data_IF_490068432745
#
_entry.id   IF_490068432745
#
_cell.length_a   1.000
_cell.length_b   1.000
_cell.length_c   1.000
_cell.angle_alpha   90.00
_cell.angle_beta   90.00
_cell.angle_gamma   90.00
#
_symmetry.space_group_name_H-M   'P 1'
#
loop_
_entity.id
_entity.type
_entity.pdbx_description
1 polymer ?
#
# COMPACT_ATOMS: atom_id res chain seq x y z
N UNK A 1 -2.83 -31.14 17.12
CA UNK A 1 -1.95 -29.80 15.48
C UNK A 1 -2.88 -28.62 15.71
N UNK A 2 -1.77 -27.34 16.34
CA UNK A 2 -2.05 -26.00 16.19
C UNK A 2 -2.35 -25.69 14.44
N UNK A 3 -3.29 -25.62 13.93
CA UNK A 3 -3.52 -25.59 12.48
C UNK A 3 -2.65 -24.28 12.51
N UNK A 4 -1.43 -23.52 11.78
CA UNK A 4 -0.45 -22.14 11.77
C UNK A 4 -1.67 -21.21 11.51
N UNK A 5 -1.97 -20.17 12.39
CA UNK A 5 -2.74 -19.31 13.18
C UNK A 5 -3.33 -18.70 11.94
N UNK A 6 -4.84 -18.66 11.66
CA UNK A 6 -5.20 -17.63 10.51
C UNK A 6 -5.05 -16.33 10.97
N UNK A 7 -4.00 -15.64 10.42
CA UNK A 7 -3.73 -14.36 10.70
C UNK A 7 -4.78 -13.05 10.41
N UNK A 8 -5.92 -13.34 9.62
CA UNK A 8 -6.78 -12.75 9.64
C UNK A 8 -7.86 -13.43 10.17
N UNK A 9 -8.93 -12.61 11.21
CA UNK A 9 -10.03 -12.99 11.75
C UNK A 9 -11.12 -12.61 10.54
N UNK A 10 -12.24 -12.96 10.57
CA UNK A 10 -13.63 -12.94 9.48
C UNK A 10 -13.68 -11.50 9.45
N UNK A 11 -13.74 -10.73 8.19
CA UNK A 11 -14.28 -8.88 8.33
C UNK A 11 -15.51 -9.23 8.67
N UNK A 12 -15.75 -7.74 9.70
CA UNK A 12 -17.35 -7.00 10.11
C UNK A 12 -18.50 -7.65 8.42
N UNK A 13 -19.36 -6.93 9.16
CA UNK A 13 -20.62 -7.57 7.38
C UNK A 13 -19.87 -6.23 6.69
N UNK A 14 -19.51 -5.01 6.99
CA UNK A 14 -18.99 -4.01 6.18
C UNK A 14 -17.43 -3.85 5.64
N UNK A 15 -17.05 -5.11 6.11
CA UNK A 15 -15.58 -5.30 5.74
C UNK A 15 -14.76 -4.41 6.86
N UNK A 16 -13.61 -4.86 6.11
CA UNK A 16 -12.15 -4.14 6.57
C UNK A 16 -12.20 -2.75 6.84
N UNK A 17 -11.57 -1.53 7.99
CA UNK A 17 -10.96 -0.15 8.14
C UNK A 17 -9.55 -0.38 7.80
N UNK A 18 -9.39 0.95 7.30
CA UNK A 18 -7.94 0.95 7.23
C UNK A 18 -6.96 0.86 8.62
N UNK A 19 -7.83 2.07 9.73
CA UNK A 19 -7.03 1.67 10.51
C UNK A 19 -6.92 -0.12 11.69
N UNK A 20 -7.91 -1.11 10.77
CA UNK A 20 -7.75 -2.39 11.28
C UNK A 20 -6.70 -3.19 11.18
N UNK A 21 -5.42 -2.30 9.96
CA UNK A 21 -4.54 -3.45 10.02
C UNK A 21 -3.26 -2.70 10.71
N UNK A 22 -3.59 -1.66 11.94
CA UNK A 22 -2.53 -1.51 13.21
C UNK A 22 -2.40 -2.60 14.29
N UNK A 23 -3.76 -2.79 13.77
CA UNK A 23 -3.97 -4.04 15.09
C UNK A 23 -3.85 -5.37 15.02
N UNK A 24 -3.01 -5.36 13.69
CA UNK A 24 -2.59 -7.11 13.23
C UNK A 24 -1.41 -6.76 13.01
N UNK A 25 -0.08 -7.45 14.37
CA UNK A 25 1.24 -7.48 14.15
C UNK A 25 1.85 -8.60 13.33
N UNK A 26 1.17 -9.96 13.28
CA UNK A 26 2.18 -11.20 12.61
C UNK A 26 1.38 -10.86 11.28
N UNK A 27 1.05 -9.92 10.83
CA UNK A 27 0.75 -9.60 9.18
C UNK A 27 1.26 -9.93 8.11
N UNK A 28 1.25 -10.55 6.56
CA UNK A 28 2.05 -10.69 6.00
C UNK A 28 1.93 -8.61 6.01
N UNK A 29 3.41 -8.63 5.14
CA UNK A 29 3.92 -6.98 4.89
C UNK A 29 3.49 -6.92 3.68
N UNK A 30 2.76 -5.58 3.40
CA UNK A 30 2.24 -5.09 2.16
C UNK A 30 0.59 -5.26 2.22
N UNK A 31 -0.05 -5.51 3.15
CA UNK A 31 -1.81 -5.35 3.16
C UNK A 31 -1.88 -3.82 2.35
N UNK A 32 -3.21 -3.94 1.78
CA UNK A 32 -3.74 -2.91 1.91
C UNK A 32 -5.42 -2.87 1.67
N UNK A 33 -6.63 -2.02 2.08
CA UNK A 33 -7.71 -1.85 2.35
C UNK A 33 -7.85 -1.32 0.79
N UNK A 34 -8.87 -2.03 0.25
CA UNK A 34 -9.74 -1.48 -0.92
C UNK A 34 -10.80 -1.50 -0.96
N UNK A 35 -12.27 -0.44 -0.57
CA UNK A 35 -12.99 -0.65 -0.58
C UNK A 35 -13.49 -1.17 0.79
N UNK A 36 -12.75 -1.48 2.17
CA UNK A 36 -13.34 -2.73 2.78
C UNK A 36 -12.68 -4.11 2.37
N UNK A 37 -12.08 -3.99 1.11
CA UNK A 37 -11.46 -5.18 0.96
C UNK A 37 -10.02 -5.37 1.46
N UNK A 38 -9.56 -6.71 2.26
CA UNK A 38 -7.93 -6.98 2.33
C UNK A 38 -7.42 -7.68 0.73
N UNK A 39 -6.40 -6.77 0.43
CA UNK A 39 -5.50 -7.08 -1.20
C UNK A 39 -4.29 -7.56 -0.19
N UNK A 40 -3.70 -8.26 -0.76
CA UNK A 40 -2.24 -8.56 -0.44
C UNK A 40 -1.17 -8.68 -1.92
N UNK A 41 -0.54 -7.48 -1.73
CA UNK A 41 0.64 -7.40 -2.56
C UNK A 41 1.80 -8.85 -2.99
N UNK A 42 1.60 -9.04 -4.60
CA UNK A 42 1.89 -9.93 -5.21
C UNK A 42 3.29 -10.14 -5.54
N UNK A 43 3.95 -10.98 -5.64
CA UNK A 43 5.86 -10.98 -5.98
C UNK A 43 5.90 -10.12 -6.83
N UNK A 44 6.57 -9.23 -6.81
CA UNK A 44 7.22 -7.97 -8.49
C UNK A 44 7.84 -8.74 -9.23
N UNK A 45 7.70 -8.22 -10.60
CA UNK A 45 8.61 -8.78 -11.49
C UNK A 45 9.74 -7.65 -12.03
N UNK A 46 10.83 -8.49 -12.38
CA UNK A 46 11.89 -7.14 -12.75
C UNK A 46 11.28 -6.05 -13.46
N UNK A 47 10.89 -6.15 -14.88
CA UNK A 47 9.79 -5.15 -15.37
C UNK A 47 9.51 -4.14 -14.17
N UNK A 48 8.38 -4.59 -13.58
CA UNK A 48 7.82 -3.53 -12.80
C UNK A 48 9.08 -3.09 -11.99
N UNK A 49 9.85 -3.60 -10.80
CA UNK A 49 11.02 -2.82 -10.70
C UNK A 49 11.84 -1.79 -11.26
N UNK A 50 11.76 -2.28 -12.62
CA UNK A 50 12.40 -1.05 -13.67
C UNK A 50 11.40 0.56 -13.65
N UNK A 51 10.38 -0.37 -14.09
CA UNK A 51 9.50 0.90 -14.25
C UNK A 51 9.47 1.74 -13.12
N UNK A 52 9.09 1.14 -12.18
CA UNK A 52 8.70 1.89 -10.64
C UNK A 52 10.16 2.99 -11.17
N UNK A 53 11.46 2.40 -10.94
CA UNK A 53 12.94 3.30 -11.05
C UNK A 53 13.08 4.41 -11.82
N UNK A 54 12.19 4.07 -13.25
CA UNK A 54 12.31 5.11 -13.85
C UNK A 54 10.93 6.10 -13.81
N UNK A 55 9.97 5.80 -13.38
CA UNK A 55 9.23 6.78 -12.77
C UNK A 55 9.23 7.56 -11.71
N UNK A 56 9.92 6.72 -10.34
CA UNK A 56 10.62 7.62 -9.58
C UNK A 56 11.63 8.59 -10.05
N UNK A 57 12.29 8.75 -10.81
CA UNK A 57 13.36 9.19 -11.63
C UNK A 57 13.36 10.48 -12.46
N UNK A 58 11.60 10.59 -13.12
CA UNK A 58 11.97 11.57 -14.06
C UNK A 58 11.35 12.79 -13.79
N UNK A 59 10.46 12.76 -12.42
CA UNK A 59 9.69 14.03 -11.94
C UNK A 59 11.04 15.45 -11.74
N UNK A 60 12.37 14.12 -11.91
CA UNK A 60 13.78 15.69 -11.72
C UNK A 60 13.92 16.06 -13.03
N UNK A 61 13.38 16.05 -14.41
CA UNK A 61 13.82 16.20 -15.61
C UNK A 61 12.84 17.24 -15.88
N UNK A 62 11.70 17.18 -15.51
CA UNK A 62 10.64 18.47 -15.71
C UNK A 62 10.12 19.85 -14.98
N UNK A 63 10.25 19.22 -13.55
CA UNK A 63 9.97 20.39 -12.35
C UNK A 63 10.39 19.92 -11.03
N UNK A 64 11.49 20.13 -10.90
CA UNK A 64 12.12 19.39 -9.38
C UNK A 64 11.31 19.33 -8.22
N UNK A 65 11.20 20.51 -8.35
CA UNK A 65 10.89 21.58 -7.12
C UNK A 65 8.70 21.62 -7.00
N UNK A 66 8.01 21.00 -8.35
CA UNK A 66 6.75 21.33 -8.37
C UNK A 66 6.35 19.90 -7.41
N UNK A 67 6.91 18.95 -7.43
CA UNK A 67 6.39 17.63 -6.68
C UNK A 67 7.07 16.82 -5.86
N UNK A 68 6.96 16.53 -4.42
CA UNK A 68 7.40 15.20 -3.82
C UNK A 68 7.16 13.98 -4.14
N UNK A 69 8.12 13.09 -4.75
CA UNK A 69 8.12 11.52 -4.82
C UNK A 69 8.10 10.70 -3.98
N UNK A 70 6.98 9.94 -4.01
CA UNK A 70 7.06 9.01 -2.63
C UNK A 70 6.64 7.78 -3.55
N UNK A 71 7.35 6.74 -2.28
CA UNK A 71 7.09 5.21 -3.25
C UNK A 71 7.25 4.12 -1.86
N UNK A 72 5.71 3.16 -2.31
CA UNK A 72 5.85 2.35 -1.15
C UNK A 72 5.41 2.66 -0.01
N UNK A 73 4.91 3.42 0.13
CA UNK A 73 4.44 4.31 1.75
C UNK A 73 3.04 3.94 1.48
N UNK A 74 2.46 3.74 3.28
CA UNK A 74 0.92 3.94 3.29
C UNK A 74 0.76 5.14 3.41
N UNK A 75 -0.57 5.48 2.11
CA UNK A 75 -1.58 6.12 1.78
C UNK A 75 -3.05 6.19 2.55
N UNK A 76 -3.46 6.59 3.64
CA UNK A 76 -4.86 6.51 4.32
C UNK A 76 -5.57 7.72 3.25
N UNK A 77 -6.49 7.22 2.16
CA UNK A 77 -7.71 8.25 1.78
C UNK A 77 -8.43 8.41 2.31
N UNK A 78 -9.02 7.14 3.00
CA UNK A 78 -10.47 7.27 4.03
C UNK A 78 -10.57 6.04 5.17
N UNK A 79 -11.96 5.95 5.77
CA UNK A 79 -11.91 4.58 6.82
C UNK A 79 -11.80 3.02 5.95
N UNK A 80 -12.36 3.04 4.33
CA UNK A 80 -12.11 2.30 3.93
C UNK A 80 -10.95 1.98 2.47
N UNK A 81 -10.25 2.82 2.66
CA UNK A 81 -9.29 2.89 1.60
C UNK A 81 -7.71 3.16 2.47
N UNK A 82 -6.75 2.16 2.34
CA UNK A 82 -5.43 2.18 3.34
C UNK A 82 -4.61 1.24 1.98
N UNK A 83 -4.05 2.33 1.15
CA UNK A 83 -3.20 1.55 0.27
C UNK A 83 -1.46 1.76 0.28
N UNK A 84 -0.73 1.10 -0.33
CA UNK A 84 0.72 1.33 -0.88
C UNK A 84 1.06 1.72 -2.31
N UNK A 85 0.60 2.56 -2.71
CA UNK A 85 1.29 3.02 -4.13
C UNK A 85 2.57 3.20 -4.53
N UNK A 86 2.99 2.09 -5.68
CA UNK A 86 3.98 1.86 -5.57
C UNK A 86 4.74 3.05 -6.25
N UNK A 87 4.38 4.50 -6.66
CA UNK A 87 4.72 5.63 -7.18
C UNK A 87 3.64 6.94 -6.55
N UNK A 88 4.22 7.54 -5.73
CA UNK A 88 3.00 8.72 -5.39
C UNK A 88 3.43 10.31 -5.55
N UNK A 89 2.74 11.15 -6.40
CA UNK A 89 3.54 12.69 -6.57
C UNK A 89 2.40 13.25 -5.37
N UNK A 90 3.02 14.18 -4.65
CA UNK A 90 2.62 15.19 -3.94
C UNK A 90 3.28 16.19 -4.09
N UNK A 91 1.96 17.32 -3.60
CA UNK A 91 2.30 18.63 -3.34
C UNK A 91 2.35 18.96 -1.60
N UNK A 92 2.15 17.86 -0.60
CA UNK A 92 1.98 17.70 0.29
C UNK A 92 3.30 17.38 1.36
N UNK A 93 3.88 18.15 2.08
CA UNK A 93 4.81 17.75 2.84
C UNK A 93 4.73 16.72 4.04
#
# INVERSE_FOLDING_TARGET
MLSPHLWTPPPRPDGWRAGDLDRLPDAPRHIEVLDGSLVLRGPQRLWHSRLKSQLIAAPAEGEPDAFLVCAGMTVWLDERNRLEPDVLLTTAA
#
